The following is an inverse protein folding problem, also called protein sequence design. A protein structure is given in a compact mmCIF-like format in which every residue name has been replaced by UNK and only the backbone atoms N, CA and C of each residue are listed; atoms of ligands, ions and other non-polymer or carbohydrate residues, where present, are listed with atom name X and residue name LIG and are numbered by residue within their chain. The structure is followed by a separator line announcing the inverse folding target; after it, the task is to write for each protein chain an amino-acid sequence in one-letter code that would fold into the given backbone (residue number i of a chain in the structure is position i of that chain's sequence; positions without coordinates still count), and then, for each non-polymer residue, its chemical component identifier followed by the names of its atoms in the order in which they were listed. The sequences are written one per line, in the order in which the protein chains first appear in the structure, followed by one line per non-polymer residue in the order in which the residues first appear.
data_IF_559746491927
#
_entry.id   IF_559746491927
#
_cell.length_a   1.000
_cell.length_b   1.000
_cell.length_c   1.000
_cell.angle_alpha   90.00
_cell.angle_beta   90.00
_cell.angle_gamma   90.00
#
_symmetry.space_group_name_H-M   'P 1'
#
loop_
_entity.id
_entity.type
_entity.pdbx_description
1 polymer ?
#
# COMPACT_ATOMS: atom_id res chain seq x y z
N UNK A 1 -53.25 -13.14 61.89
CA UNK A 1 -51.91 -13.07 62.15
C UNK A 1 -51.25 -14.15 61.48
N UNK A 2 -51.36 -13.88 60.51
CA UNK A 2 -50.44 -15.27 59.63
C UNK A 2 -50.00 -14.83 58.07
N UNK A 3 -50.21 -13.91 57.85
CA UNK A 3 -48.90 -12.66 56.56
C UNK A 3 -47.77 -12.26 56.65
N UNK A 4 -47.70 -12.34 58.10
CA UNK A 4 -45.52 -12.02 58.45
C UNK A 4 -44.50 -12.66 58.34
N UNK A 5 -45.06 -14.25 57.90
CA UNK A 5 -43.78 -15.22 57.98
C UNK A 5 -43.19 -15.69 56.89
N UNK A 6 -43.92 -15.40 55.70
CA UNK A 6 -42.82 -15.26 54.32
C UNK A 6 -42.05 -14.53 54.00
N UNK A 7 -41.70 -13.87 54.47
CA UNK A 7 -40.46 -12.84 54.28
C UNK A 7 -38.91 -12.59 54.37
N UNK A 8 -38.89 -14.11 54.66
CA UNK A 8 -37.19 -14.12 55.63
C UNK A 8 -36.99 -15.64 54.83
N UNK A 9 -37.00 -16.30 53.77
CA UNK A 9 -36.51 -17.32 53.83
C UNK A 9 -35.11 -16.99 53.24
N UNK A 10 -34.28 -16.86 53.22
CA UNK A 10 -32.64 -17.39 53.04
C UNK A 10 -32.80 -17.45 51.55
N UNK A 11 -32.16 -17.18 50.50
CA UNK A 11 -31.97 -17.59 48.75
C UNK A 11 -31.65 -19.07 49.23
N UNK A 12 -32.26 -19.83 49.19
CA UNK A 12 -32.00 -21.10 48.12
C UNK A 12 -31.30 -21.36 47.59
N UNK A 13 -30.37 -22.68 48.23
CA UNK A 13 -28.85 -22.95 47.57
C UNK A 13 -29.28 -23.06 45.53
N UNK A 14 -30.38 -23.55 45.26
CA UNK A 14 -30.48 -23.88 44.32
C UNK A 14 -30.63 -22.06 42.90
N UNK A 15 -30.77 -21.23 43.70
CA UNK A 15 -30.68 -19.67 43.79
C UNK A 15 -29.47 -19.18 42.92
N UNK A 16 -28.05 -19.72 44.28
CA UNK A 16 -27.11 -19.63 44.35
C UNK A 16 -26.62 -20.18 43.33
N UNK A 17 -26.58 -21.39 43.14
CA UNK A 17 -26.28 -22.36 41.61
C UNK A 17 -26.65 -21.77 40.58
N UNK A 18 -27.74 -21.55 39.89
CA UNK A 18 -28.05 -20.56 38.88
C UNK A 18 -27.34 -18.84 39.12
N UNK A 19 -26.86 -18.25 40.48
CA UNK A 19 -26.27 -16.97 40.14
C UNK A 19 -24.52 -17.24 39.75
N UNK A 20 -24.31 -18.79 40.29
CA UNK A 20 -22.84 -19.19 40.03
C UNK A 20 -22.64 -19.42 38.36
N UNK A 21 -23.54 -20.23 37.65
CA UNK A 21 -23.43 -20.82 36.74
C UNK A 21 -23.70 -19.56 35.83
N UNK A 22 -24.61 -18.57 36.11
CA UNK A 22 -25.04 -17.26 35.23
C UNK A 22 -23.19 -16.16 35.27
N UNK A 23 -23.00 -16.13 36.29
CA UNK A 23 -21.73 -15.53 36.65
C UNK A 23 -20.56 -16.44 35.54
N UNK A 24 -20.23 -17.31 35.44
CA UNK A 24 -19.39 -18.24 35.30
C UNK A 24 -19.70 -18.28 33.56
N UNK A 25 -20.40 -17.44 33.13
CA UNK A 25 -21.01 -17.81 31.97
C UNK A 25 -20.57 -16.46 30.80
N UNK A 26 -20.62 -15.32 32.13
CA UNK A 26 -19.81 -13.63 31.14
C UNK A 26 -18.49 -13.75 31.23
N UNK A 27 -17.48 -14.15 30.84
CA UNK A 27 -16.45 -14.41 30.74
C UNK A 27 -16.54 -13.21 29.65
N UNK A 28 -16.69 -11.86 30.14
CA UNK A 28 -16.88 -10.78 29.17
C UNK A 28 -15.53 -10.61 28.42
N UNK A 29 -15.69 -11.45 26.96
CA UNK A 29 -14.69 -10.78 25.56
C UNK A 29 -14.37 -9.20 25.94
N UNK A 30 -13.33 -9.27 26.26
CA UNK A 30 -12.64 -8.16 25.95
C UNK A 30 -13.12 -7.53 24.30
N UNK A 31 -13.69 -6.27 24.16
CA UNK A 31 -14.07 -5.27 23.15
C UNK A 31 -13.47 -5.71 21.52
N UNK A 32 -12.08 -5.52 22.14
CA UNK A 32 -11.28 -6.05 21.03
C UNK A 32 -11.35 -7.52 20.47
N UNK A 33 -11.23 -8.62 21.37
CA UNK A 33 -10.99 -9.85 21.05
C UNK A 33 -12.23 -10.27 20.17
N UNK A 34 -13.78 -9.60 20.69
CA UNK A 34 -15.11 -10.02 19.84
C UNK A 34 -14.91 -9.47 18.80
N UNK A 35 -14.44 -8.34 18.05
CA UNK A 35 -13.84 -7.62 16.97
C UNK A 35 -13.18 -9.06 16.49
N UNK A 36 -11.82 -9.25 16.73
CA UNK A 36 -10.71 -10.33 15.84
C UNK A 36 -11.97 -11.38 15.79
N UNK A 37 -12.39 -12.44 16.72
CA UNK A 37 -13.03 -13.45 16.41
C UNK A 37 -13.90 -13.43 15.52
N UNK A 38 -15.10 -12.04 15.28
CA UNK A 38 -16.04 -11.97 14.08
C UNK A 38 -14.96 -11.52 12.96
N UNK A 39 -14.48 -10.73 12.93
CA UNK A 39 -13.36 -10.61 11.78
C UNK A 39 -12.43 -12.60 10.88
N UNK A 40 -12.12 -13.30 11.65
CA UNK A 40 -11.58 -14.49 11.43
C UNK A 40 -12.78 -15.55 11.41
N UNK A 41 -13.96 -15.42 11.61
CA UNK A 41 -15.15 -15.74 11.18
C UNK A 41 -15.47 -15.92 9.69
N UNK A 42 -15.20 -14.24 8.84
CA UNK A 42 -15.77 -14.24 7.64
C UNK A 42 -14.43 -14.80 6.96
N UNK A 43 -15.04 -15.69 5.89
CA UNK A 43 -14.39 -16.47 4.75
C UNK A 43 -13.51 -15.56 4.20
N UNK A 44 -14.09 -14.26 3.81
CA UNK A 44 -13.39 -13.10 2.65
C UNK A 44 -12.74 -12.64 3.13
N UNK A 45 -12.82 -12.51 4.56
CA UNK A 45 -11.88 -11.53 5.50
C UNK A 45 -10.45 -12.83 5.57
N UNK A 46 -10.62 -13.75 5.74
CA UNK A 46 -9.25 -14.38 5.79
C UNK A 46 -8.70 -15.14 4.23
N UNK A 47 -9.19 -14.96 3.38
CA UNK A 47 -8.92 -15.08 1.85
C UNK A 47 -8.30 -13.63 1.94
N UNK A 48 -8.64 -12.72 1.93
CA UNK A 48 -7.60 -11.10 2.06
C UNK A 48 -6.85 -11.03 2.86
N UNK A 49 -6.48 -11.50 4.11
CA UNK A 49 -5.66 -11.67 5.39
C UNK A 49 -4.33 -12.67 4.33
N UNK A 50 -5.30 -13.76 3.56
CA UNK A 50 -4.23 -14.81 3.52
C UNK A 50 -3.60 -14.20 1.64
N UNK A 51 -4.02 -13.60 0.58
CA UNK A 51 -3.94 -12.31 -0.14
C UNK A 51 -2.49 -11.87 0.27
N UNK A 52 -2.99 -10.84 1.67
CA UNK A 52 -2.24 -9.87 1.67
C UNK A 52 -0.62 -10.62 2.76
N UNK A 53 -0.79 -11.14 2.86
CA UNK A 53 0.23 -11.75 4.08
C UNK A 53 1.61 -12.97 2.76
N UNK A 54 0.63 -13.49 1.59
CA UNK A 54 1.52 -13.52 0.62
C UNK A 54 2.39 -12.53 -0.45
N UNK A 55 1.15 -11.47 -0.59
CA UNK A 55 1.98 -10.30 -1.15
C UNK A 55 2.94 -9.87 -0.35
N UNK A 56 2.82 -9.26 0.67
CA UNK A 56 4.13 -8.72 2.10
C UNK A 56 5.08 -9.74 2.19
N UNK A 57 4.86 -11.26 1.95
CA UNK A 57 6.04 -12.16 1.97
C UNK A 57 6.99 -12.07 0.83
N UNK A 58 6.34 -11.87 -0.36
CA UNK A 58 6.72 -12.09 -1.53
C UNK A 58 7.40 -10.50 -2.30
N UNK A 59 6.82 -9.57 -1.65
CA UNK A 59 7.65 -8.18 -1.75
C UNK A 59 8.78 -8.07 -0.52
N UNK A 60 8.59 -8.47 0.60
CA UNK A 60 9.55 -7.57 1.56
C UNK A 60 10.58 -9.18 1.89
N UNK A 61 10.33 -9.91 1.85
CA UNK A 61 10.97 -11.52 2.68
C UNK A 61 11.59 -12.05 0.80
N UNK A 62 10.55 -12.00 -0.06
CA UNK A 62 11.29 -12.50 -1.51
C UNK A 62 12.76 -12.11 -1.62
N UNK A 63 13.24 -11.06 -1.92
CA UNK A 63 14.52 -10.58 -2.32
C UNK A 63 15.71 -11.29 -1.03
N UNK A 64 15.59 -10.95 0.35
CA UNK A 64 16.28 -11.56 0.96
C UNK A 64 16.50 -12.49 0.77
N UNK A 65 15.06 -13.54 0.59
CA UNK A 65 15.20 -15.08 0.35
C UNK A 65 15.87 -15.85 -0.78
N UNK A 66 15.30 -15.20 -2.48
CA UNK A 66 16.25 -15.50 -3.26
C UNK A 66 17.58 -15.15 -3.03
N UNK A 67 18.52 -14.19 -2.27
CA UNK A 67 19.54 -14.29 -2.46
C UNK A 67 20.35 -15.65 -1.32
N UNK A 68 19.37 -15.55 -0.28
CA UNK A 68 20.31 -16.62 0.51
C UNK A 68 19.95 -18.08 -0.56
N UNK A 69 19.12 -18.38 -1.20
CA UNK A 69 18.96 -19.48 -2.00
C UNK A 69 20.53 -18.93 -3.23
N UNK A 70 21.16 -18.35 -3.34
CA UNK A 70 22.12 -18.09 -4.87
C UNK A 70 21.80 -17.04 -5.71
N UNK A 71 20.33 -16.72 -5.89
CA UNK A 71 20.00 -15.75 -6.76
C UNK A 71 20.81 -14.70 -6.47
N UNK A 72 21.67 -13.69 -7.68
CA UNK A 72 22.60 -13.32 -8.10
C UNK A 72 21.95 -11.74 -8.50
N UNK A 73 21.00 -11.65 -9.24
CA UNK A 73 20.38 -10.66 -10.11
C UNK A 73 19.64 -9.64 -8.55
N UNK A 74 19.89 -8.37 -9.00
CA UNK A 74 19.71 -7.14 -8.11
C UNK A 74 18.14 -6.30 -9.19
N UNK A 75 17.54 -5.08 -8.29
CA UNK A 75 16.73 -4.79 -8.65
C UNK A 75 16.77 -3.73 -10.36
N UNK A 76 18.31 -3.39 -10.44
CA UNK A 76 18.97 -2.53 -10.95
C UNK A 76 20.20 -2.88 -12.06
N UNK A 77 20.40 -4.05 -11.76
CA UNK A 77 21.10 -4.85 -12.17
C UNK A 77 20.56 -5.40 -13.76
N UNK A 78 21.65 -5.14 -14.75
CA UNK A 78 21.16 -5.39 -16.10
C UNK A 78 21.96 -6.62 -16.55
N UNK A 79 21.61 -7.57 -16.98
CA UNK A 79 22.19 -8.41 -17.79
C UNK A 79 22.64 -8.30 -19.12
N UNK A 80 24.19 -8.22 -18.96
CA UNK A 80 25.16 -7.95 -20.24
C UNK A 80 25.93 -9.15 -20.89
N UNK A 81 25.41 -9.70 -21.73
CA UNK A 81 25.49 -10.91 -22.32
C UNK A 81 26.39 -10.16 -23.70
N UNK A 82 27.41 -10.58 -23.85
CA UNK A 82 28.27 -10.76 -25.32
C UNK A 82 27.54 -10.73 -26.46
N UNK A 83 26.86 -9.70 -27.04
CA UNK A 83 26.39 -9.50 -28.21
C UNK A 83 27.16 -9.41 -29.03
N UNK A 84 27.41 -10.80 -30.15
CA UNK A 84 28.14 -10.82 -31.22
C UNK A 84 29.45 -10.66 -31.36
N UNK A 85 29.62 -12.15 -31.48
CA UNK A 85 31.01 -12.56 -31.59
C UNK A 85 31.04 -11.92 -33.14
N UNK A 86 31.41 -11.16 -34.02
CA UNK A 86 31.65 -10.99 -35.20
C UNK A 86 32.82 -11.60 -35.34
N UNK A 87 33.01 -12.78 -35.75
CA UNK A 87 33.84 -13.63 -36.05
C UNK A 87 34.40 -13.00 -37.18
N UNK A 88 35.56 -12.13 -37.05
CA UNK A 88 36.12 -11.40 -37.78
C UNK A 88 36.84 -12.38 -38.36
N UNK A 89 36.54 -13.26 -39.32
CA UNK A 89 37.91 -14.30 -40.01
C UNK A 89 38.89 -13.22 -40.11
N UNK A 90 40.13 -13.65 -39.45
CA UNK A 90 41.21 -13.01 -39.20
C UNK A 90 41.90 -13.79 -40.52
N UNK A 91 41.37 -12.82 -41.51
CA UNK A 91 42.37 -12.83 -42.84
C UNK A 91 43.97 -12.56 -41.85
N UNK A 92 44.73 -13.31 -42.05
CA UNK A 92 45.98 -13.27 -42.30
C UNK A 92 46.58 -12.44 -43.38
N UNK A 93 46.44 -11.46 -43.53
CA UNK A 93 47.07 -10.40 -44.26
C UNK A 93 48.48 -10.58 -43.90
N UNK A 94 49.32 -11.15 -44.61
CA UNK A 94 50.96 -10.87 -44.37
C UNK A 94 51.01 -9.92 -45.74
N UNK A 95 51.21 -8.53 -45.20
CA UNK A 95 52.01 -7.70 -45.72
C UNK A 95 53.42 -7.59 -45.44
N UNK A 96 54.21 -7.58 -47.11
CA UNK A 96 55.57 -7.74 -47.10
C UNK A 96 55.93 -6.30 -47.69
N UNK A 97 56.83 -5.88 -46.82
CA UNK A 97 57.12 -4.29 -47.19
C UNK A 97 58.27 -4.71 -47.79
N UNK A 98 58.57 -3.40 -48.55
CA UNK A 98 59.45 -3.50 -49.52
C UNK A 98 61.08 -4.01 -49.79
N UNK A 99 61.42 -4.17 -48.75
CA UNK A 99 62.31 -5.33 -48.31
C UNK A 99 62.33 -6.58 -47.63
N UNK A 100 61.03 -7.03 -48.18
CA UNK A 100 60.94 -8.55 -47.98
C UNK A 100 60.28 -8.78 -46.31
N UNK A 101 60.38 -7.89 -45.18
CA UNK A 101 59.74 -8.46 -44.07
C UNK A 101 58.12 -8.25 -44.00
N UNK A 102 57.67 -9.89 -43.78
CA UNK A 102 56.61 -10.10 -43.50
C UNK A 102 55.89 -8.96 -42.14
N UNK A 103 54.64 -8.90 -42.14
CA UNK A 103 54.21 -8.09 -40.84
C UNK A 103 52.42 -8.84 -40.79
N UNK A 104 52.14 -8.81 -39.23
CA UNK A 104 51.14 -9.36 -39.18
C UNK A 104 50.23 -8.13 -38.79
N UNK A 105 49.06 -7.94 -39.57
CA UNK A 105 48.16 -6.88 -38.74
C UNK A 105 47.51 -7.66 -37.32
N UNK A 106 48.04 -6.95 -36.42
CA UNK A 106 46.67 -7.87 -35.49
C UNK A 106 45.57 -6.74 -35.23
N UNK A 107 44.70 -7.53 -35.88
CA UNK A 107 43.49 -6.77 -35.39
C UNK A 107 42.82 -6.75 -34.08
N UNK A 108 42.25 -6.09 -33.38
CA UNK A 108 41.92 -5.75 -32.10
C UNK A 108 40.42 -6.16 -31.93
N UNK A 109 39.99 -7.38 -31.83
CA UNK A 109 38.63 -7.79 -31.70
C UNK A 109 38.04 -6.56 -30.36
N UNK A 110 37.59 -5.55 -30.69
CA UNK A 110 36.25 -5.19 -29.42
C UNK A 110 35.05 -5.99 -29.12
N UNK A 111 35.14 -6.60 -28.34
CA UNK A 111 33.60 -7.40 -27.83
C UNK A 111 32.52 -6.41 -27.92
N UNK A 112 31.83 -6.12 -28.34
CA UNK A 112 31.20 -4.73 -28.11
C UNK A 112 29.61 -5.40 -27.06
N UNK A 113 30.31 -5.54 -25.89
CA UNK A 113 29.16 -5.50 -24.56
C UNK A 113 28.11 -5.52 -25.25
N UNK A 114 26.78 -6.23 -25.23
CA UNK A 114 25.58 -5.74 -25.89
C UNK A 114 24.21 -6.35 -24.20
N UNK A 115 23.14 -5.25 -24.60
CA UNK A 115 22.04 -5.83 -23.19
C UNK A 115 21.53 -6.82 -23.55
N UNK A 116 21.29 -7.64 -22.58
CA UNK A 116 19.95 -9.07 -22.52
C UNK A 116 19.03 -8.44 -22.71
N UNK A 117 18.42 -7.72 -23.89
CA UNK A 117 17.14 -7.25 -23.51
C UNK A 117 15.43 -8.41 -23.97
N UNK A 118 14.79 -8.29 -23.51
CA UNK A 118 14.07 -9.30 -23.57
C UNK A 118 13.91 -10.72 -23.83
N UNK A 119 15.14 -11.19 -22.90
CA UNK A 119 15.71 -12.43 -22.66
C UNK A 119 14.52 -13.30 -22.28
N UNK A 120 14.88 -14.48 -23.08
CA UNK A 120 13.20 -15.55 -22.70
C UNK A 120 13.03 -15.92 -20.77
N UNK A 121 12.44 -16.44 -20.76
CA UNK A 121 12.20 -17.86 -19.39
C UNK A 121 13.53 -18.56 -19.31
N UNK A 122 14.44 -18.62 -18.36
CA UNK A 122 15.37 -19.29 -17.97
C UNK A 122 15.50 -19.84 -16.20
N UNK A 123 16.67 -20.54 -15.96
CA UNK A 123 16.75 -20.80 -14.31
C UNK A 123 17.50 -19.24 -13.90
N UNK A 124 18.00 -18.67 -14.64
CA UNK A 124 18.47 -17.32 -14.34
C UNK A 124 17.56 -16.28 -13.73
N UNK A 125 16.64 -16.34 -15.53
CA UNK A 125 15.46 -15.21 -15.80
C UNK A 125 14.08 -16.00 -15.42
N UNK A 126 13.24 -16.36 -14.47
CA UNK A 126 12.08 -17.09 -14.00
C UNK A 126 11.22 -16.44 -15.32
N UNK A 127 11.04 -14.98 -15.12
CA UNK A 127 9.72 -14.20 -15.91
C UNK A 127 10.78 -13.52 -17.37
N UNK A 128 12.24 -13.50 -16.99
CA UNK A 128 12.94 -13.14 -18.41
C UNK A 128 13.30 -11.76 -18.14
N UNK A 129 13.88 -11.08 -19.02
CA UNK A 129 14.57 -9.62 -18.79
C UNK A 129 13.58 -8.78 -19.32
N UNK A 130 13.52 -7.16 -19.05
CA UNK A 130 12.90 -6.08 -19.55
C UNK A 130 13.74 -5.56 -20.63
N UNK A 131 13.07 -4.64 -21.47
CA UNK A 131 13.79 -4.00 -22.55
C UNK A 131 15.33 -3.36 -22.04
N UNK A 132 15.64 -3.06 -20.75
CA UNK A 132 16.96 -2.43 -20.31
C UNK A 132 18.10 -3.95 -19.79
N UNK A 133 17.53 -5.17 -19.78
CA UNK A 133 18.52 -6.34 -19.39
C UNK A 133 18.35 -6.58 -18.23
N UNK A 134 17.06 -5.97 -17.36
CA UNK A 134 16.51 -6.13 -16.04
C UNK A 134 15.84 -7.30 -15.63
N UNK A 135 16.17 -8.15 -14.56
CA UNK A 135 15.47 -9.38 -14.46
C UNK A 135 13.92 -9.15 -13.93
N UNK A 136 12.93 -9.61 -14.00
CA UNK A 136 11.77 -8.89 -14.39
C UNK A 136 11.23 -9.93 -12.92
N UNK A 137 11.72 -10.86 -12.63
CA UNK A 137 10.56 -11.53 -11.32
C UNK A 137 11.20 -10.89 -10.23
N UNK A 138 12.45 -10.45 -9.74
CA UNK A 138 13.33 -9.65 -8.55
C UNK A 138 12.38 -8.26 -8.74
N UNK A 139 12.43 -7.51 -10.30
CA UNK A 139 11.65 -6.22 -9.95
C UNK A 139 10.43 -6.30 -9.70
N UNK A 140 9.56 -7.46 -10.17
CA UNK A 140 7.77 -7.41 -9.29
C UNK A 140 8.47 -7.54 -7.83
N UNK A 141 9.53 -7.98 -7.22
CA UNK A 141 9.38 -8.11 -5.85
C UNK A 141 9.70 -6.92 -5.13
N UNK A 142 10.88 -6.16 -5.40
CA UNK A 142 11.11 -4.54 -5.38
C UNK A 142 10.16 -3.61 -5.96
N UNK A 143 9.53 -3.98 -6.94
CA UNK A 143 8.26 -3.57 -7.26
C UNK A 143 7.33 -3.41 -6.07
N UNK A 144 6.95 -4.61 -5.97
CA UNK A 144 5.98 -4.58 -4.74
C UNK A 144 6.27 -3.78 -3.32
N UNK A 145 7.37 -3.33 -2.91
CA UNK A 145 7.81 -2.79 -1.80
C UNK A 145 7.56 -1.43 -1.89
N UNK A 146 7.96 -1.00 -3.11
CA UNK A 146 7.55 0.48 -3.23
C UNK A 146 6.43 0.80 -2.76
N UNK A 147 5.46 0.09 -4.28
CA UNK A 147 4.07 0.29 -4.27
C UNK A 147 3.03 0.34 -3.11
N UNK A 148 3.52 -0.89 -2.07
CA UNK A 148 3.15 -1.35 -0.87
C UNK A 148 3.44 -0.23 0.10
N UNK A 149 4.56 0.65 0.24
CA UNK A 149 5.26 1.41 1.20
C UNK A 149 4.72 2.83 0.45
N UNK A 150 4.63 3.21 -0.11
CA UNK A 150 3.89 4.37 -0.89
C UNK A 150 2.45 4.41 -0.33
N UNK A 151 1.86 3.33 -0.46
CA UNK A 151 0.45 3.25 -0.13
C UNK A 151 0.23 3.33 1.45
N UNK A 152 1.29 2.75 2.17
CA UNK A 152 0.74 3.33 3.67
C UNK A 152 1.56 4.10 3.90
N UNK A 153 2.38 4.44 3.41
CA UNK A 153 2.79 5.76 4.20
C UNK A 153 1.91 7.42 3.87
N UNK A 154 1.19 7.01 2.84
CA UNK A 154 0.63 8.42 2.42
C UNK A 154 -0.69 7.92 3.05
N UNK A 155 -1.86 7.06 2.96
CA UNK A 155 -2.91 6.76 4.32
C UNK A 155 -2.14 6.91 5.50
N UNK A 156 -1.50 6.36 6.15
CA UNK A 156 -1.31 7.12 7.61
C UNK A 156 -1.38 8.46 7.56
N UNK A 157 -0.20 9.09 6.77
CA UNK A 157 -0.34 10.61 6.47
C UNK A 157 -1.50 11.51 6.42
N UNK A 158 -2.40 10.77 5.88
CA UNK A 158 -3.57 11.77 4.91
C UNK A 158 -4.29 11.54 6.54
N UNK A 159 -4.25 9.97 7.02
CA UNK A 159 -5.46 9.69 8.29
C UNK A 159 -5.32 11.01 9.15
N UNK A 160 -3.21 11.16 9.64
CA UNK A 160 -3.58 11.91 10.19
C UNK A 160 -3.87 13.22 10.44
N UNK A 161 -3.59 13.87 9.64
CA UNK A 161 -3.90 15.40 8.99
C UNK A 161 -5.54 16.02 8.69
N UNK A 162 -6.53 14.04 8.25
CA UNK A 162 -7.56 14.30 8.43
C UNK A 162 -8.49 14.24 10.17
N UNK A 163 -7.63 13.38 10.67
CA UNK A 163 -8.07 13.23 12.27
C UNK A 163 -7.90 14.64 13.10
N UNK A 164 -6.71 15.39 12.43
CA UNK A 164 -6.53 16.63 13.09
C UNK A 164 -7.78 17.58 12.92
N UNK A 165 -7.57 18.03 11.11
CA UNK A 165 -8.22 19.00 10.52
C UNK A 165 -9.80 18.60 10.67
N UNK A 166 -10.36 17.52 10.71
CA UNK A 166 -12.00 16.70 10.90
C UNK A 166 -11.92 17.13 12.39
N UNK A 167 -11.06 16.00 13.57
CA UNK A 167 -11.35 16.89 14.58
C UNK A 167 -11.22 18.19 15.45
N UNK A 168 -10.99 19.32 15.06
CA UNK A 168 -11.12 20.22 15.10
C UNK A 168 -12.53 21.01 14.67
N UNK A 169 -12.62 20.76 13.48
CA UNK A 169 -13.75 21.39 12.63
C UNK A 169 -15.13 20.61 13.31
N UNK A 170 -15.14 19.05 13.43
CA UNK A 170 -16.20 18.81 14.20
C UNK A 170 -16.54 19.40 15.53
N UNK A 171 -15.10 19.37 16.77
CA UNK A 171 -15.65 19.78 18.34
C UNK A 171 -15.72 21.63 17.71
N UNK A 172 -15.06 22.03 17.24
CA UNK A 172 -15.26 23.20 17.76
C UNK A 172 -16.38 24.06 17.04
N UNK A 173 -17.06 23.05 15.83
CA UNK A 173 -18.13 24.16 14.65
C UNK A 173 -18.01 25.79 14.58
N UNK A 174 -18.78 25.93 14.02
CA UNK A 174 -19.13 27.51 13.69
C UNK A 174 -18.30 27.94 12.28
N UNK A 175 -17.20 29.55 12.96
CA UNK A 175 -16.43 29.74 11.83
C UNK A 175 -15.43 28.77 11.66
N UNK A 176 -14.61 28.03 12.54
CA UNK A 176 -13.73 27.16 12.44
C UNK A 176 -14.04 26.23 11.50
N UNK A 177 -14.93 25.61 11.33
CA UNK A 177 -15.74 24.28 10.72
C UNK A 177 -16.40 24.95 9.45
N UNK A 178 -16.66 25.67 9.19
CA UNK A 178 -17.26 26.88 7.45
C UNK A 178 -15.43 26.60 7.02
N UNK A 179 -14.48 27.38 7.88
CA UNK A 179 -12.78 27.72 7.02
C UNK A 179 -12.48 26.28 6.73
N UNK A 180 -12.59 25.48 7.54
CA UNK A 180 -12.00 23.99 6.94
C UNK A 180 -12.38 23.15 5.99
N UNK A 181 -13.84 22.91 6.08
CA UNK A 181 -15.15 22.61 5.40
C UNK A 181 -14.97 23.21 3.61
N UNK A 182 -14.56 24.05 3.57
CA UNK A 182 -14.24 25.43 2.28
C UNK A 182 -13.30 24.93 1.76
N UNK A 183 -11.99 24.71 2.79
CA UNK A 183 -11.07 23.92 1.97
C UNK A 183 -11.09 22.51 1.48
N UNK A 184 -11.37 21.69 2.60
CA UNK A 184 -12.29 20.25 2.14
C UNK A 184 -12.69 20.34 0.57
N UNK A 185 -13.38 21.58 0.60
CA UNK A 185 -14.67 21.42 -1.13
C UNK A 185 -13.87 21.44 -1.74
N UNK A 186 -12.81 22.70 -1.51
CA UNK A 186 -11.84 23.30 -2.93
C UNK A 186 -11.14 22.32 -3.03
N UNK A 187 -10.43 21.04 -2.45
CA UNK A 187 -9.78 19.88 -2.23
C UNK A 187 -10.48 19.14 -3.35
N UNK A 188 -11.52 19.24 -3.13
CA UNK A 188 -12.90 17.57 -3.79
C UNK A 188 -12.90 18.28 -4.98
N UNK A 189 -13.10 19.64 -5.59
CA UNK A 189 -13.61 20.20 -6.64
C UNK A 189 -12.07 19.80 -7.64
N UNK A 190 -11.17 19.42 -7.00
CA UNK A 190 -9.79 19.55 -8.34
C UNK A 190 -9.77 17.63 -8.40
N UNK A 191 -9.78 17.46 -9.71
CA UNK A 191 -9.81 16.38 -9.88
C UNK A 191 -8.13 15.55 -9.83
N UNK A 192 -7.89 14.53 -8.93
CA UNK A 192 -7.20 13.98 -8.40
C UNK A 192 -5.94 13.97 -9.71
N UNK A 193 -6.06 12.75 -10.51
CA UNK A 193 -4.83 12.53 -11.47
C UNK A 193 -4.78 14.12 -12.28
N UNK A 194 -5.54 14.91 -13.04
CA UNK A 194 -4.97 15.85 -13.70
C UNK A 194 -3.97 16.52 -12.90
N UNK A 195 -4.06 16.94 -11.08
CA UNK A 195 -3.25 17.65 -10.97
C UNK A 195 -1.65 16.46 -10.61
N UNK A 196 -1.76 15.82 -10.19
CA UNK A 196 -1.12 14.73 -10.15
C UNK A 196 0.09 14.47 -11.40
N UNK A 197 -0.66 14.73 -12.86
CA UNK A 197 -0.02 15.09 -14.14
C UNK A 197 1.15 16.04 -14.15
N UNK A 198 0.30 17.06 -13.50
CA UNK A 198 0.73 18.47 -13.95
C UNK A 198 2.15 18.47 -12.53
N UNK A 199 1.89 18.02 -11.81
CA UNK A 199 2.85 18.15 -10.26
C UNK A 199 4.51 17.11 -10.89
N UNK A 200 3.53 15.73 -11.30
CA UNK A 200 4.93 15.10 -12.19
C UNK A 200 5.64 15.70 -13.38
N UNK A 201 5.10 16.59 -13.99
CA UNK A 201 5.71 17.15 -14.88
C UNK A 201 6.43 18.32 -14.83
N UNK A 202 6.06 18.81 -13.08
CA UNK A 202 6.86 20.43 -12.26
C UNK A 202 8.17 19.52 -11.72
N UNK A 203 7.89 18.47 -11.28
CA UNK A 203 9.01 17.38 -10.36
C UNK A 203 9.92 17.22 -12.10
N UNK A 204 9.39 16.71 -12.71
CA UNK A 204 10.53 16.32 -13.95
C UNK A 204 11.73 17.36 -14.42
N UNK A 205 10.82 18.86 -14.24
CA UNK A 205 11.26 20.02 -14.78
C UNK A 205 12.84 20.40 -13.56
N UNK A 206 12.52 19.74 -11.94
CA UNK A 206 13.26 19.95 -11.50
C UNK A 206 14.73 19.65 -11.38
N UNK A 207 14.59 18.22 -11.94
CA UNK A 207 15.37 17.34 -12.47
C UNK A 207 15.80 16.49 -10.77
N UNK A 208 15.00 16.28 -10.59
CA UNK A 208 15.16 15.88 -9.07
C UNK A 208 15.46 14.40 -9.45
N UNK A 209 16.71 13.94 -8.31
CA UNK A 209 16.99 12.61 -8.42
C UNK A 209 15.73 11.35 -8.57
N UNK A 210 15.83 10.09 -9.05
CA UNK A 210 14.87 9.44 -9.22
C UNK A 210 14.46 8.49 -7.77
N UNK A 211 15.12 8.47 -7.26
CA UNK A 211 15.53 8.03 -5.87
C UNK A 211 14.31 8.96 -4.97
N UNK A 212 15.02 10.21 -5.23
CA UNK A 212 13.91 11.31 -4.38
C UNK A 212 12.49 11.35 -5.14
N UNK A 213 12.22 11.24 -5.74
CA UNK A 213 10.45 11.47 -7.18
C UNK A 213 9.62 10.94 -6.13
N UNK A 214 10.50 9.70 -5.31
CA UNK A 214 9.20 8.84 -4.49
C UNK A 214 8.25 9.79 -3.47
N UNK A 215 8.77 10.61 -2.91
CA UNK A 215 8.52 11.33 -1.73
C UNK A 215 8.24 13.02 -2.13
N UNK A 216 8.23 12.94 -3.21
CA UNK A 216 7.17 14.53 -3.74
C UNK A 216 6.20 13.62 -4.25
N UNK A 217 5.67 12.58 -4.61
CA UNK A 217 4.56 11.79 -5.48
C UNK A 217 3.85 11.88 -3.80
N UNK A 218 4.43 11.12 -2.79
CA UNK A 218 3.78 10.95 -1.55
C UNK A 218 3.16 11.89 -0.60
N UNK A 219 3.68 13.15 -1.35
CA UNK A 219 3.65 14.32 -0.33
C UNK A 219 2.87 14.99 -0.75
N UNK A 220 2.48 15.05 -2.47
CA UNK A 220 1.18 15.44 -3.22
C UNK A 220 -0.20 14.91 -3.22
N UNK A 221 0.29 13.13 -3.45
CA UNK A 221 -0.79 12.64 -2.91
C UNK A 221 -1.44 12.67 -1.05
N UNK A 222 -0.37 13.17 -0.63
CA UNK A 222 -1.02 13.51 1.10
C UNK A 222 -1.85 14.43 0.90
N UNK A 223 -0.86 15.67 0.32
CA UNK A 223 -2.04 16.89 0.45
C UNK A 223 -3.36 16.98 0.06
N UNK A 224 -3.85 16.48 -1.06
CA UNK A 224 -4.74 16.18 -1.69
C UNK A 224 -5.79 15.22 -1.12
N UNK A 225 -5.69 14.15 -0.63
CA UNK A 225 -5.58 12.65 -0.19
C UNK A 225 -6.33 12.75 1.35
N UNK A 226 -5.67 13.97 2.16
CA UNK A 226 -6.62 13.58 3.52
C UNK A 226 -8.21 14.14 3.84
N UNK A 227 -8.56 14.99 2.53
CA UNK A 227 -10.07 15.46 2.46
C UNK A 227 -11.06 14.97 2.83
N UNK A 228 -11.11 13.24 2.38
CA UNK A 228 -11.85 12.68 2.51
C UNK A 228 -11.94 12.33 3.84
N UNK A 229 -10.85 11.78 4.87
CA UNK A 229 -10.88 11.31 6.09
C UNK A 229 -11.31 12.39 6.84
N UNK A 230 -11.10 13.91 6.72
CA UNK A 230 -11.51 15.34 7.51
C UNK A 230 -12.91 14.80 7.31
N UNK A 231 -13.68 15.01 6.64
CA UNK A 231 -14.92 15.10 6.74
C UNK A 231 -15.64 13.47 7.10
N UNK A 232 -15.31 12.11 7.01
CA UNK A 232 -15.84 11.70 7.73
C UNK A 232 -15.14 11.56 9.06
N UNK A 233 -13.94 12.12 9.75
CA UNK A 233 -13.94 12.35 11.19
C UNK A 233 -14.93 13.48 11.57
N UNK A 234 -14.97 14.55 11.32
CA UNK A 234 -15.81 15.90 11.50
C UNK A 234 -17.13 15.19 11.92
N UNK A 235 -17.73 14.49 10.65
CA UNK A 235 -19.09 14.00 10.69
C UNK A 235 -19.27 13.33 12.58
N UNK A 236 -18.58 12.20 12.55
CA UNK A 236 -18.13 11.58 13.64
C UNK A 236 -18.10 12.40 15.15
N UNK A 237 -17.33 13.39 14.90
CA UNK A 237 -16.70 14.35 16.21
C UNK A 237 -18.01 14.89 16.34
N UNK A 238 -18.78 15.49 15.63
CA UNK A 238 -20.01 16.31 15.65
C UNK A 238 -20.81 15.54 15.85
N UNK A 239 -21.00 14.25 16.12
CA UNK A 239 -22.30 13.42 16.97
C UNK A 239 -21.77 13.13 17.94
N UNK A 240 -20.18 12.62 18.29
CA UNK A 240 -19.70 12.00 19.35
C UNK A 240 -19.91 13.38 20.41
N UNK A 241 -19.28 14.43 20.08
CA UNK A 241 -19.38 15.67 21.16
C UNK A 241 -20.67 16.07 22.10
N UNK A 242 -22.18 15.47 21.60
CA UNK A 242 -23.54 15.70 21.95
C UNK A 242 -23.48 15.00 22.79
N UNK A 243 -22.63 13.92 23.01
CA UNK A 243 -22.88 12.51 23.89
C UNK A 243 -22.43 12.69 25.28
N UNK A 244 -23.90 12.35 26.71
CA UNK A 244 -23.39 12.47 28.02
C UNK A 244 -21.69 12.38 28.60
N UNK A 245 -21.25 11.27 28.05
CA UNK A 245 -19.57 11.32 28.49
C UNK A 245 -18.83 12.30 27.59
N UNK A 246 -19.16 12.94 27.13
CA UNK A 246 -18.09 14.46 26.65
C UNK A 246 -18.65 15.26 27.45
N UNK A 247 -20.21 15.22 27.44
CA UNK A 247 -20.78 16.70 28.50
C UNK A 247 -20.14 16.67 30.00
N UNK A 248 -19.98 15.15 30.69
CA UNK A 248 -19.34 15.06 31.62
C UNK A 248 -17.59 15.18 31.76
N UNK A 249 -17.23 15.13 31.01
CA UNK A 249 -15.63 15.35 30.53
C UNK A 249 -15.39 16.77 30.92
N UNK A 250 -16.44 17.92 30.27
CA UNK A 250 -16.56 19.14 30.31
C UNK A 250 -16.71 19.75 31.23
N UNK A 251 -17.54 19.24 32.19
CA UNK A 251 -18.09 19.78 33.46
C UNK A 251 -17.14 19.26 34.52
N UNK A 252 -16.17 17.97 34.05
CA UNK A 252 -14.87 17.78 34.62
C UNK A 252 -13.98 18.66 34.48
N UNK A 253 -14.00 19.85 33.73
CA UNK A 253 -12.99 20.67 33.16
C UNK A 253 -11.82 19.92 32.61
N UNK A 254 -11.63 18.83 31.82
CA UNK A 254 -10.96 17.95 30.87
C UNK A 254 -10.69 18.97 30.00
N UNK A 255 -9.38 19.64 29.27
CA UNK A 255 -9.17 20.17 28.47
C UNK A 255 -9.38 20.06 27.16
N UNK A 256 -9.68 20.69 26.30
CA UNK A 256 -10.66 20.28 24.68
C UNK A 256 -9.24 19.23 24.04
N UNK A 257 -8.09 19.69 24.05
CA UNK A 257 -7.48 18.75 23.10
C UNK A 257 -7.27 17.16 23.51
N UNK A 258 -7.59 17.22 25.23
CA UNK A 258 -7.64 15.70 25.70
C UNK A 258 -8.97 15.16 25.47
N UNK A 259 -10.04 15.78 25.34
CA UNK A 259 -11.53 15.40 24.89
C UNK A 259 -10.99 14.86 23.86
N UNK A 260 -10.84 15.36 22.83
CA UNK A 260 -10.59 15.53 21.22
C UNK A 260 -9.97 13.98 21.13
N UNK A 261 -8.46 13.79 21.28
CA UNK A 261 -7.43 12.80 21.05
C UNK A 261 -7.32 11.46 22.27
N UNK A 262 -8.22 12.42 23.38
CA UNK A 262 -8.01 10.75 23.91
C UNK A 262 -9.33 10.22 24.89
N UNK A 263 -10.61 11.39 23.78
CA UNK A 263 -12.26 10.51 24.34
C UNK A 263 -12.37 10.09 23.15
N UNK A 264 -12.51 11.15 22.21
CA UNK A 264 -13.52 11.29 20.79
C UNK A 264 -12.91 10.36 19.77
N UNK A 265 -11.73 11.20 19.73
CA UNK A 265 -10.85 10.32 18.14
C UNK A 265 -10.68 8.36 18.63
N UNK A 266 -10.50 8.05 19.77
CA UNK A 266 -10.69 6.22 19.89
C UNK A 266 -11.62 6.14 20.07
N UNK A 267 -12.75 6.21 20.19
CA UNK A 267 -14.30 6.31 19.77
C UNK A 267 -14.53 6.16 18.38
N UNK A 268 -14.01 6.44 17.45
CA UNK A 268 -14.17 6.36 16.00
C UNK A 268 -12.89 5.87 15.13
N UNK A 269 -11.88 5.24 15.99
CA UNK A 269 -10.69 4.20 15.64
C UNK A 269 -11.47 3.30 14.49
N UNK A 270 -12.11 1.98 14.69
CA UNK A 270 -12.62 1.52 14.07
C UNK A 270 -13.56 1.88 12.77
N UNK A 271 -14.05 3.02 12.65
CA UNK A 271 -14.24 3.42 11.48
C UNK A 271 -13.17 3.84 10.73
N UNK A 272 -11.78 4.72 10.92
CA UNK A 272 -10.83 5.12 10.95
C UNK A 272 -10.13 3.97 10.80
N UNK A 273 -10.00 2.56 10.82
CA UNK A 273 -9.06 1.30 10.43
C UNK A 273 -9.65 0.78 9.11
N UNK A 274 -10.92 0.88 9.17
CA UNK A 274 -11.89 0.51 7.85
C UNK A 274 -11.79 1.21 6.76
N UNK A 275 -11.71 3.04 6.82
CA UNK A 275 -11.19 4.15 5.63
C UNK A 275 -9.66 4.08 5.43
N UNK A 276 -8.62 3.37 6.49
CA UNK A 276 -7.35 3.46 6.06
C UNK A 276 -7.26 2.31 5.01
N UNK A 277 -7.63 1.26 5.50
CA UNK A 277 -7.75 -0.22 4.88
C UNK A 277 -8.23 -0.13 3.41
N UNK A 278 -9.68 0.02 3.27
CA UNK A 278 -10.43 0.80 1.82
C UNK A 278 -9.17 1.40 0.95
N UNK A 279 -8.65 2.50 1.82
CA UNK A 279 -7.54 3.76 1.09
C UNK A 279 -6.65 3.10 0.80
N UNK A 280 -6.01 2.04 1.40
CA UNK A 280 -4.80 1.51 0.41
C UNK A 280 -4.79 1.10 -0.96
N UNK A 281 -6.15 0.22 -1.19
CA UNK A 281 -6.56 -0.19 -2.79
C UNK A 281 -6.28 0.98 -3.33
N UNK A 282 -7.37 1.76 -3.31
CA UNK A 282 -7.05 3.06 -4.15
C UNK A 282 -5.73 4.14 -4.37
N UNK A 283 -4.52 4.41 -3.34
CA UNK A 283 -3.57 4.83 -3.13
C UNK A 283 -2.80 3.96 -4.21
N UNK A 284 -2.67 2.87 -4.01
CA UNK A 284 -1.82 1.77 -5.00
C UNK A 284 -2.73 1.71 -6.90
N UNK A 285 -3.32 2.20 -6.88
CA UNK A 285 -4.47 2.09 -7.87
C UNK A 285 -3.67 3.38 -8.41
N UNK A 286 -4.10 4.80 -8.01
CA UNK A 286 -3.57 6.10 -8.78
C UNK A 286 -2.08 6.33 -8.23
N UNK A 287 -0.89 5.62 -7.72
CA UNK A 287 0.78 5.55 -8.46
C UNK A 287 0.58 4.49 -8.89
N UNK A 288 0.02 3.61 -9.78
CA UNK A 288 -0.15 2.74 -10.85
C UNK A 288 -0.28 3.15 -11.94
N UNK A 289 -1.27 4.15 -11.96
CA UNK A 289 -1.75 4.80 -12.43
C UNK A 289 -0.95 5.84 -13.46
N UNK A 290 -0.17 6.65 -12.48
CA UNK A 290 0.72 7.84 -12.80
C UNK A 290 1.74 6.86 -13.36
N UNK A 291 2.34 6.16 -12.53
CA UNK A 291 3.12 4.99 -13.12
C UNK A 291 3.53 4.22 -14.77
N UNK A 292 2.02 4.05 -15.14
CA UNK A 292 1.57 3.91 -16.21
C UNK A 292 1.74 5.02 -17.58
N UNK A 293 1.08 5.80 -16.87
CA UNK A 293 1.67 7.24 -17.56
C UNK A 293 2.83 7.53 -17.92
N UNK A 294 3.84 7.30 -16.97
CA UNK A 294 5.03 7.13 -17.81
C UNK A 294 5.72 8.57 -16.38
N UNK A 295 4.79 8.68 -15.27
CA UNK A 295 5.10 9.66 -14.87
C UNK A 295 5.19 9.76 -12.83
N UNK A 296 5.15 7.83 -13.12
CA UNK A 296 5.80 7.26 -11.51
C UNK A 296 7.19 7.22 -11.72
N UNK A 297 7.54 6.41 -10.50
CA UNK A 297 9.40 6.41 -10.88
C UNK A 297 9.76 5.92 -11.78
N UNK A 298 10.48 6.84 -11.80
CA UNK A 298 11.56 6.78 -13.16
C UNK A 298 12.40 5.19 -12.99
N UNK A 299 13.19 4.69 -13.80
CA UNK A 299 14.37 4.12 -13.99
C UNK A 299 15.45 4.51 -13.31
N UNK A 300 16.32 3.76 -12.66
CA UNK A 300 16.51 1.79 -12.51
C UNK A 300 15.29 1.52 -11.56
N UNK A 301 14.84 2.25 -10.69
CA UNK A 301 13.70 1.57 -9.40
C UNK A 301 12.22 1.11 -10.26
N UNK A 302 12.14 0.22 -9.39
CA UNK A 302 10.87 -0.76 -10.04
C UNK A 302 9.74 -0.11 -9.10
N UNK A 303 8.29 -0.55 -9.67
CA UNK A 303 7.03 0.04 -9.43
C UNK A 303 6.56 -0.90 -10.06
N UNK A 304 5.08 -1.55 -9.34
CA UNK A 304 4.24 -2.19 -10.12
C UNK A 304 4.03 -1.77 -11.45
N UNK A 305 3.35 -0.16 -11.46
CA UNK A 305 2.52 0.43 -12.45
C UNK A 305 3.95 1.01 -13.60
N UNK A 306 5.44 1.34 -13.18
CA UNK A 306 6.23 1.07 -14.15
C UNK A 306 6.40 0.15 -15.15
N UNK A 307 5.70 -0.97 -14.00
CA UNK A 307 6.54 -2.83 -14.91
C UNK A 307 5.01 -3.20 -15.98
N UNK A 308 3.89 -2.11 -15.71
CA UNK A 308 2.59 -2.80 -16.35
C UNK A 308 2.61 -1.13 -17.65
N UNK A 309 3.91 -0.09 -17.66
CA UNK A 309 3.85 0.72 -18.67
C UNK A 309 4.57 0.47 -19.89
N UNK A 310 5.13 -0.93 -19.80
CA UNK A 310 5.72 -1.75 -21.09
C UNK A 310 4.70 -1.93 -22.33
N UNK A 311 3.48 -2.07 -21.56
CA UNK A 311 2.32 -2.61 -21.84
C UNK A 311 1.64 -1.34 -23.17
N UNK A 312 2.39 -0.40 -23.39
CA UNK A 312 1.82 0.71 -24.00
C UNK A 312 2.12 0.64 -25.12
N UNK A 313 3.24 0.05 -25.77
CA UNK A 313 3.97 -0.34 -26.87
C UNK A 313 2.81 -1.90 -27.21
N UNK A 314 2.14 -1.70 -28.49
CA UNK A 314 1.19 -3.05 -28.63
C UNK A 314 2.34 -4.24 -28.96
N UNK A 315 3.63 -4.06 -29.55
CA UNK A 315 4.33 -5.20 -29.97
C UNK A 315 5.02 -5.46 -28.79
N UNK A 316 5.30 -4.88 -27.48
CA UNK A 316 5.98 -5.08 -26.28
C UNK A 316 4.61 -6.21 -25.76
N UNK A 317 3.70 -5.59 -25.63
CA UNK A 317 2.38 -5.93 -25.04
C UNK A 317 2.00 -7.34 -25.62
N UNK A 318 2.20 -7.63 -26.93
CA UNK A 318 1.51 -9.03 -27.24
C UNK A 318 2.79 -9.94 -27.10
N UNK A 319 3.93 -9.51 -27.51
CA UNK A 319 5.20 -10.52 -27.49
C UNK A 319 6.00 -10.69 -26.20
N UNK A 320 5.56 -9.94 -25.00
CA UNK A 320 6.27 -10.07 -24.35
C UNK A 320 5.27 -9.61 -22.39
N UNK A 321 4.00 -10.65 -22.80
CA UNK A 321 3.54 -10.58 -21.64
C UNK A 321 3.90 -11.09 -20.68
N UNK A 322 4.83 -11.37 -20.29
CA UNK A 322 5.59 -11.85 -18.75
C UNK A 322 6.01 -10.07 -17.94
N UNK A 323 6.24 -9.55 -19.12
CA UNK A 323 6.24 -7.98 -18.42
C UNK A 323 5.78 -7.53 -17.65
N UNK A 324 4.12 -7.42 -18.33
CA UNK A 324 3.53 -6.77 -17.82
C UNK A 324 2.04 -7.18 -16.95
N UNK A 325 1.59 -8.45 -17.20
CA UNK A 325 0.58 -9.55 -17.02
C UNK A 325 1.04 -10.09 -15.36
N UNK A 326 2.52 -10.19 -14.28
CA UNK A 326 1.97 -10.88 -13.45
C UNK A 326 2.44 -9.16 -12.44
N UNK A 327 2.52 -8.13 -12.68
CA UNK A 327 2.59 -6.77 -12.17
C UNK A 327 1.26 -6.93 -12.14
N UNK A 328 0.55 -6.61 -13.42
CA UNK A 328 -1.48 -6.54 -13.31
C UNK A 328 -1.81 -7.31 -12.12
N UNK A 329 -1.45 -8.95 -12.09
CA UNK A 329 -2.27 -9.62 -11.23
C UNK A 329 -1.62 -9.40 -9.62
N UNK A 330 -0.48 -8.64 -9.24
CA UNK A 330 0.19 -8.58 -8.60
C UNK A 330 -0.66 -6.92 -7.36
N UNK A 331 -1.02 -6.04 -8.37
CA UNK A 331 -2.23 -4.94 -7.99
C UNK A 331 -3.45 -5.72 -7.77
N UNK A 332 -4.02 -6.58 -8.81
CA UNK A 332 -5.10 -6.61 -8.65
C UNK A 332 -5.46 -7.60 -7.30
N UNK A 333 -4.80 -8.60 -6.85
CA UNK A 333 -4.39 -9.07 -5.37
C UNK A 333 -3.91 -7.83 -4.43
N UNK A 334 -3.47 -6.99 -4.33
CA UNK A 334 -3.14 -5.60 -3.21
C UNK A 334 -4.70 -5.57 -3.10
N UNK A 335 -5.48 -4.82 -4.36
CA UNK A 335 -6.40 -3.80 -4.38
C UNK A 335 -7.83 -4.62 -3.74
N UNK A 336 -8.06 -6.65 -4.15
CA UNK A 336 -8.74 -7.27 -3.21
C UNK A 336 -9.00 -7.36 -2.28
N UNK A 337 -7.72 -7.57 -2.40
CA UNK A 337 -6.95 -8.38 -0.70
C UNK A 337 -6.99 -6.93 0.74
N UNK A 338 -6.71 -5.77 0.56
CA UNK A 338 -7.36 -4.85 1.13
C UNK A 338 -8.66 -4.22 1.38
N UNK A 339 -9.24 -4.54 0.38
CA UNK A 339 -10.97 -4.60 0.35
C UNK A 339 -11.24 -5.93 1.18
N UNK A 340 -11.18 -7.16 0.98
CA UNK A 340 -11.58 -7.73 1.57
C UNK A 340 -11.70 -7.77 3.13
N UNK A 341 -10.28 -7.12 3.28
CA UNK A 341 -9.76 -7.00 4.94
C UNK A 341 -10.58 -5.74 5.24
N UNK A 342 -10.51 -4.66 4.49
CA UNK A 342 -11.64 -3.74 5.18
C UNK A 342 -13.02 -3.60 5.54
N UNK A 343 -13.51 -4.56 4.37
CA UNK A 343 -14.96 -4.96 4.50
C UNK A 343 -15.10 -5.80 5.64
N UNK A 344 -14.34 -7.01 5.97
CA UNK A 344 -14.40 -7.67 6.65
C UNK A 344 -14.38 -7.19 7.97
N UNK A 345 -12.88 -6.36 8.41
CA UNK A 345 -13.71 -5.23 9.18
C UNK A 345 -14.37 -4.46 9.64
N UNK A 346 -15.03 -3.67 8.57
CA UNK A 346 -16.39 -3.00 8.76
C UNK A 346 -17.28 -4.02 9.71
N UNK A 347 -17.62 -5.30 8.85
CA UNK A 347 -18.69 -5.99 9.24
C UNK A 347 -18.57 -6.61 10.89
N UNK A 348 -16.83 -7.09 11.28
CA UNK A 348 -16.79 -6.87 12.21
C UNK A 348 -17.19 -6.18 13.65
N UNK A 349 -16.60 -5.03 13.07
CA UNK A 349 -17.05 -3.44 14.35
C UNK A 349 -18.17 -3.22 14.29
N UNK A 350 -19.41 -3.49 13.30
CA UNK A 350 -21.06 -3.35 13.41
C UNK A 350 -21.43 -3.72 14.92
N UNK A 351 -21.79 -2.95 15.62
CA UNK A 351 -22.54 -3.78 16.71
C UNK A 351 -23.86 -4.44 16.41
N UNK A 352 -24.62 -4.04 14.99
CA UNK A 352 -25.92 -4.47 14.54
C UNK A 352 -25.96 -5.98 14.10
N UNK A 353 -24.52 -6.12 13.04
CA UNK A 353 -24.32 -7.50 12.48
C UNK A 353 -24.50 -8.05 13.96
N UNK A 354 -25.47 -9.35 13.90
CA UNK A 354 -26.45 -10.54 14.61
C UNK A 354 -25.55 -11.77 13.49
N UNK A 355 -24.19 -11.65 13.17
CA UNK A 355 -24.23 -13.43 12.51
C UNK A 355 -22.98 -13.67 13.51
#
# INVERSE_FOLDING_TARGET
MNEQKEMNMAPTEATEEVREEVEIHYKELSPIRMVVRRFFRSKLSLVGVIMLAVLFTFAFAGPPLMYAFGYEWGETQTDLTPTIKRATATLDVKTTDKDGNEFGVIQFVEEEVGINSYAPMSASHPLGTDEKGMDVFIRLMYGGRVSLTLGFIVVILETIIGIIMGGISGYFGGKVDQVIMRIVDILNCIPMLPILLIASVVIDSWNIESSARIYYLMLIMTIFGWSGIARMVRGQILYLREQEFIVACEVMGIPTWRRIFKHLVPNIMPQLIVSMTLGLGGIILYESTLSYLGLGIPLPYAAWGTMISSSTDPVTMASYPALWVPAGILIVIAVLGFNFVGDGLRDAMDPKSKR
#
